data_IF_678082259654
#
_entry.id   IF_678082259654
#
_cell.length_a   1.000
_cell.length_b   1.000
_cell.length_c   1.000
_cell.angle_alpha   90.00
_cell.angle_beta   90.00
_cell.angle_gamma   90.00
#
_symmetry.space_group_name_H-M   'P 1'
#
loop_
_entity.id
_entity.type
_entity.pdbx_description
1 polymer ?
#
# COMPACT_ATOMS: atom_id res chain seq x y z
N UNK A 1 9.58 -24.81 0.38
CA UNK A 1 10.12 -23.70 -0.89
C UNK A 1 10.57 -23.19 -0.81
N UNK A 2 10.88 -21.90 0.12
CA UNK A 2 11.64 -21.17 0.88
C UNK A 2 13.33 -21.65 1.12
N UNK A 3 13.09 -23.01 1.69
CA UNK A 3 14.48 -23.58 1.41
C UNK A 3 15.01 -24.28 0.53
N UNK A 4 14.32 -24.22 -0.56
CA UNK A 4 15.24 -24.43 -1.66
C UNK A 4 15.41 -23.62 -2.13
N UNK A 5 15.02 -22.11 -2.08
CA UNK A 5 15.30 -20.82 -3.09
C UNK A 5 16.18 -20.10 -1.80
N UNK A 6 16.38 -20.46 -0.35
CA UNK A 6 17.61 -20.05 0.31
C UNK A 6 18.54 -21.14 -0.31
N UNK A 7 18.96 -22.52 -0.61
CA UNK A 7 19.70 -23.17 -0.74
C UNK A 7 20.23 -22.68 -2.56
N UNK A 8 19.45 -22.38 -3.59
CA UNK A 8 20.10 -21.99 -4.33
C UNK A 8 20.50 -20.28 -4.61
N UNK A 9 20.10 -19.24 -3.60
CA UNK A 9 20.47 -18.30 -3.04
C UNK A 9 21.85 -17.94 -3.05
N UNK A 10 21.96 -18.87 -2.13
CA UNK A 10 23.31 -18.91 -1.44
C UNK A 10 23.68 -17.76 -0.34
N UNK A 11 24.66 -17.61 -0.54
CA UNK A 11 25.10 -16.09 0.22
C UNK A 11 24.78 -15.05 -0.58
N UNK A 12 24.26 -15.12 -1.61
CA UNK A 12 23.59 -13.92 -2.14
C UNK A 12 22.06 -13.29 -1.93
N UNK A 13 21.64 -14.39 -0.60
CA UNK A 13 20.16 -13.77 -0.40
C UNK A 13 20.88 -13.40 0.90
N UNK A 14 20.05 -11.82 1.62
CA UNK A 14 20.42 -11.40 2.56
C UNK A 14 19.41 -11.06 3.43
N UNK A 15 18.07 -11.16 3.11
CA UNK A 15 16.60 -11.23 4.02
C UNK A 15 15.47 -11.65 3.41
N UNK A 16 14.56 -12.30 3.56
CA UNK A 16 13.57 -12.59 3.22
C UNK A 16 12.55 -11.71 4.54
N UNK A 17 11.52 -11.49 3.97
CA UNK A 17 10.86 -10.27 4.43
C UNK A 17 9.10 -10.57 3.89
N UNK A 18 8.68 -11.10 5.11
CA UNK A 18 6.66 -11.30 4.42
C UNK A 18 6.38 -9.71 4.96
N UNK A 19 5.22 -9.41 4.39
CA UNK A 19 4.65 -7.82 4.11
C UNK A 19 3.57 -8.11 3.51
N UNK A 20 2.26 -7.28 3.96
CA UNK A 20 1.06 -7.82 3.25
C UNK A 20 0.65 -5.65 2.61
N UNK A 21 -0.21 -6.04 1.52
CA UNK A 21 -0.24 -4.87 0.41
C UNK A 21 -2.12 -5.25 0.44
N UNK A 22 -2.89 -4.58 0.72
CA UNK A 22 -4.43 -4.39 0.97
C UNK A 22 -4.95 -5.94 1.15
N UNK A 23 -4.04 -6.24 2.19
CA UNK A 23 -4.54 -7.99 2.70
C UNK A 23 -4.70 -9.40 1.86
N UNK A 24 -3.19 -8.91 1.09
CA UNK A 24 -2.27 -10.03 0.14
C UNK A 24 -0.81 -10.10 1.02
N UNK A 25 -0.85 -10.96 1.33
CA UNK A 25 0.91 -11.68 1.30
C UNK A 25 1.21 -12.08 0.46
N UNK A 26 2.41 -10.74 0.90
CA UNK A 26 4.15 -11.23 -0.64
C UNK A 26 5.20 -11.77 0.51
N UNK A 27 5.77 -11.54 -0.72
CA UNK A 27 7.23 -11.47 0.26
C UNK A 27 8.40 -11.19 -0.87
N UNK A 28 9.17 -10.39 -0.15
CA UNK A 28 10.30 -9.51 -0.48
C UNK A 28 11.48 -10.43 -0.17
N UNK A 29 12.44 -10.84 -1.19
CA UNK A 29 13.57 -11.34 -1.43
C UNK A 29 14.52 -10.43 -1.41
N UNK A 30 15.51 -10.07 -0.33
CA UNK A 30 16.60 -9.10 -0.43
C UNK A 30 17.82 -9.87 -1.08
N UNK A 31 18.36 -9.33 -1.76
CA UNK A 31 19.99 -10.01 -2.37
C UNK A 31 20.61 -9.08 -2.15
N UNK A 32 22.02 -9.74 -2.38
CA UNK A 32 23.34 -8.52 -2.90
C UNK A 32 23.66 -8.04 -4.35
N UNK A 33 22.96 -8.85 -4.94
CA UNK A 33 22.80 -8.36 -6.60
C UNK A 33 21.90 -9.17 -7.19
N UNK A 34 21.40 -8.95 -8.19
CA UNK A 34 20.12 -9.81 -9.26
C UNK A 34 21.01 -9.49 -10.76
N UNK A 35 21.29 -10.51 -11.24
CA UNK A 35 21.81 -10.49 -12.82
C UNK A 35 20.39 -11.78 -13.50
N UNK A 36 20.46 -11.95 -14.66
CA UNK A 36 20.02 -12.81 -15.50
C UNK A 36 20.41 -14.32 -14.76
N UNK A 37 21.56 -14.31 -14.38
CA UNK A 37 22.04 -15.70 -13.69
C UNK A 37 20.74 -16.35 -13.14
N UNK A 38 21.34 -15.49 -11.55
CA UNK A 38 20.35 -15.30 -10.51
C UNK A 38 18.99 -15.63 -10.82
N UNK A 39 18.17 -14.88 -11.65
CA UNK A 39 16.74 -14.57 -12.65
C UNK A 39 16.65 -16.29 -12.95
N UNK A 40 17.08 -16.53 -13.49
CA UNK A 40 17.42 -18.26 -14.11
C UNK A 40 17.10 -19.35 -12.92
N UNK A 41 17.92 -18.82 -12.07
CA UNK A 41 18.04 -19.79 -11.43
C UNK A 41 16.66 -20.01 -9.93
N UNK A 42 15.88 -18.70 -10.16
CA UNK A 42 14.71 -18.54 -9.31
C UNK A 42 13.40 -18.71 -10.15
N UNK A 43 13.59 -18.82 -11.39
CA UNK A 43 12.31 -18.77 -12.02
C UNK A 43 11.64 -19.88 -12.47
N UNK A 44 11.92 -20.91 -11.81
CA UNK A 44 11.07 -22.14 -11.39
C UNK A 44 10.50 -22.57 -10.24
N UNK A 45 10.76 -21.33 -9.05
CA UNK A 45 9.96 -21.11 -7.93
C UNK A 45 9.19 -19.75 -7.63
N UNK A 46 9.24 -19.09 -8.75
CA UNK A 46 8.29 -17.75 -8.98
C UNK A 46 7.27 -18.00 -8.55
N UNK A 47 6.41 -16.94 -7.70
CA UNK A 47 5.45 -16.70 -7.30
C UNK A 47 4.81 -15.33 -7.94
N UNK A 48 3.75 -14.81 -8.21
CA UNK A 48 3.63 -13.32 -8.58
C UNK A 48 3.13 -12.29 -7.20
N UNK A 49 3.45 -13.07 -5.99
CA UNK A 49 3.57 -12.66 -4.55
C UNK A 49 5.07 -12.32 -4.42
N UNK A 50 5.96 -12.70 -5.23
CA UNK A 50 7.33 -12.66 -4.81
C UNK A 50 7.73 -11.32 -5.47
N UNK A 51 8.56 -11.05 -4.78
CA UNK A 51 9.03 -9.36 -4.75
C UNK A 51 10.98 -10.07 -5.00
N UNK A 52 11.74 -9.21 -6.14
CA UNK A 52 13.20 -9.65 -5.54
C UNK A 52 13.79 -8.33 -6.00
N UNK A 53 14.47 -7.92 -4.91
CA UNK A 53 15.59 -6.43 -4.76
C UNK A 53 16.96 -6.54 -4.12
N UNK A 54 17.84 -6.06 -4.98
CA UNK A 54 18.98 -5.86 -4.12
C UNK A 54 18.86 -4.98 -3.04
N UNK A 55 19.72 -5.19 -1.78
CA UNK A 55 19.26 -4.27 -0.73
C UNK A 55 19.65 -3.05 -1.05
N UNK A 56 21.21 -2.62 -2.12
CA UNK A 56 21.59 -1.22 -2.76
C UNK A 56 19.93 -0.69 -3.05
N UNK A 57 19.36 -1.03 -4.08
CA UNK A 57 17.73 -0.49 -4.41
C UNK A 57 17.07 -0.38 -3.24
N UNK A 58 16.99 -1.36 -2.03
CA UNK A 58 15.95 -0.86 -0.80
C UNK A 58 15.90 0.61 -0.30
N UNK A 59 17.52 0.60 -0.28
CA UNK A 59 18.33 1.61 0.46
C UNK A 59 18.01 3.00 -0.10
N UNK A 60 18.46 2.78 -1.66
CA UNK A 60 18.56 4.21 -2.68
C UNK A 60 17.52 4.98 -2.85
N UNK A 61 16.18 3.62 -2.84
CA UNK A 61 15.03 3.52 -3.09
C UNK A 61 14.36 4.59 -2.27
N UNK A 62 14.08 4.99 -0.73
CA UNK A 62 13.56 5.27 0.07
C UNK A 62 12.63 6.54 -0.71
N UNK A 63 13.29 7.38 -1.27
CA UNK A 63 12.73 8.65 -1.66
C UNK A 63 11.89 8.55 -2.84
N UNK A 64 12.81 7.65 -3.55
CA UNK A 64 11.43 7.31 -4.86
C UNK A 64 10.58 6.03 -4.42
N UNK A 65 10.41 5.17 -3.70
CA UNK A 65 9.56 4.49 -3.59
C UNK A 65 8.78 5.01 -2.01
N UNK A 66 8.89 6.11 -1.47
CA UNK A 66 8.63 5.96 -0.36
C UNK A 66 7.36 5.45 0.84
N UNK A 67 6.69 5.33 -0.13
CA UNK A 67 5.48 5.11 0.54
C UNK A 67 4.89 3.40 0.32
N UNK A 68 5.90 2.40 -0.69
CA UNK A 68 5.86 1.54 -0.39
C UNK A 68 6.76 0.70 0.44
N UNK A 69 8.06 1.24 0.78
CA UNK A 69 8.77 1.13 1.83
C UNK A 69 8.26 1.49 3.55
N UNK A 70 7.67 2.23 3.36
CA UNK A 70 7.32 2.64 4.60
C UNK A 70 6.06 1.93 4.99
N UNK A 71 5.38 1.40 3.96
CA UNK A 71 4.44 0.18 4.38
C UNK A 71 4.61 -0.95 4.55
N UNK A 72 5.83 -1.32 4.19
CA UNK A 72 6.40 -2.58 4.37
C UNK A 72 7.49 -2.35 5.87
N UNK A 73 7.84 -1.41 6.12
CA UNK A 73 8.46 -1.15 7.22
C UNK A 73 7.12 -1.52 8.02
N UNK A 74 6.35 -0.65 8.44
CA UNK A 74 4.75 -0.88 9.13
C UNK A 74 4.28 -1.94 9.66
N UNK A 75 4.57 -3.09 8.53
CA UNK A 75 3.73 -3.81 8.67
C UNK A 75 4.25 -5.59 8.47
N UNK A 76 5.81 -5.59 8.59
CA UNK A 76 6.50 -6.49 8.02
C UNK A 76 7.03 -7.53 9.15
N UNK A 77 7.16 -8.95 8.47
CA UNK A 77 7.97 -10.11 9.40
C UNK A 77 8.92 -10.24 8.33
N UNK A 78 10.30 -10.61 9.32
CA UNK A 78 11.46 -10.78 9.02
C UNK A 78 11.31 -12.30 9.43
N UNK A 79 11.39 -13.10 8.05
CA UNK A 79 11.28 -14.74 7.61
C UNK A 79 12.79 -15.16 7.64
N UNK A 80 13.54 -14.31 7.65
CA UNK A 80 15.03 -14.95 7.16
C UNK A 80 16.13 -13.41 7.10
N UNK A 81 17.11 -13.60 7.60
CA UNK A 81 17.86 -12.86 7.74
C UNK A 81 17.98 -11.17 8.51
N UNK A 82 18.99 -10.12 8.01
CA UNK A 82 18.64 -9.30 8.74
C UNK A 82 17.10 -8.09 8.59
N UNK A 83 16.71 -7.61 9.55
CA UNK A 83 15.68 -6.94 9.36
C UNK A 83 16.30 -5.01 8.63
N UNK A 84 16.21 -5.05 7.09
CA UNK A 84 16.72 -4.37 6.20
C UNK A 84 15.99 -2.64 6.40
N UNK A 85 14.58 -3.18 6.90
CA UNK A 85 13.69 -1.81 7.39
C UNK A 85 13.89 -1.31 8.29
N UNK A 86 13.56 -1.87 9.46
CA UNK A 86 14.08 -1.11 10.80
C UNK A 86 15.29 0.25 10.75
N UNK A 87 16.13 0.09 10.06
CA UNK A 87 17.07 1.16 9.81
C UNK A 87 16.43 2.40 8.61
N UNK A 88 15.45 2.38 7.67
CA UNK A 88 15.30 3.30 7.24
C UNK A 88 14.58 4.54 7.35
N UNK A 89 15.13 5.31 7.42
CA UNK A 89 14.30 6.40 7.46
C UNK A 89 13.29 7.15 6.22
N UNK A 90 12.20 7.81 6.96
CA UNK A 90 11.38 8.53 5.41
C UNK A 90 11.20 10.13 5.67
N UNK A 91 11.46 10.27 4.40
CA UNK A 91 11.84 12.01 4.62
C UNK A 91 9.84 12.00 4.01
N UNK A 92 9.06 13.16 5.07
CA UNK A 92 7.42 13.49 4.81
C UNK A 92 7.49 14.18 3.60
N UNK A 93 8.61 14.50 3.08
CA UNK A 93 8.28 15.71 1.91
C UNK A 93 8.27 14.44 0.78
N UNK A 94 8.92 13.62 0.71
CA UNK A 94 8.89 12.07 -0.25
C UNK A 94 7.40 11.27 0.14
N UNK A 95 7.36 11.06 1.06
CA UNK A 95 5.96 10.38 1.52
C UNK A 95 4.86 11.72 1.14
N UNK A 96 4.77 12.94 1.26
CA UNK A 96 3.46 13.75 0.70
C UNK A 96 3.69 13.70 -0.73
N UNK A 97 4.57 13.35 -1.27
CA UNK A 97 4.73 14.20 -2.53
C UNK A 97 3.77 12.61 -3.26
N UNK A 98 4.26 11.30 -2.92
CA UNK A 98 3.27 10.31 -3.49
C UNK A 98 2.35 10.12 -3.06
N UNK A 99 1.92 10.64 -1.96
CA UNK A 99 0.38 10.58 -1.36
C UNK A 99 -0.99 11.44 -2.06
N UNK A 100 -0.40 12.85 -2.62
CA UNK A 100 -0.48 13.22 -4.00
C UNK A 100 -1.07 13.28 -4.39
N UNK A 101 -0.11 12.26 -5.14
CA UNK A 101 0.16 11.55 -7.14
C UNK A 101 -0.66 10.29 -6.54
N UNK A 102 -1.07 9.43 -5.50
CA UNK A 102 -1.53 8.54 -5.66
C UNK A 102 -3.11 8.90 -5.25
N UNK A 103 -3.75 9.95 -4.29
CA UNK A 103 -4.91 10.71 -4.39
C UNK A 103 -5.88 11.00 -5.79
N UNK A 104 -4.48 11.86 -6.15
CA UNK A 104 -4.89 12.54 -7.95
C UNK A 104 -5.05 11.43 -8.94
N UNK A 105 -4.13 10.46 -8.49
CA UNK A 105 -4.16 9.24 -9.42
C UNK A 105 -5.64 8.12 -9.56
N UNK A 106 -5.72 7.82 -8.07
CA UNK A 106 -7.33 6.83 -7.96
C UNK A 106 -8.17 7.56 -8.33
N UNK A 107 -8.24 9.07 -8.24
CA UNK A 107 -9.82 9.75 -8.54
C UNK A 107 -9.81 9.87 -9.97
N UNK A 108 -8.59 10.36 -11.03
CA UNK A 108 -8.71 9.76 -11.83
C UNK A 108 -9.35 8.33 -12.55
N UNK A 109 -9.07 7.11 -11.88
CA UNK A 109 -9.43 5.84 -11.84
C UNK A 109 -10.01 5.26 -11.56
N UNK A 110 -10.63 5.92 -10.81
CA UNK A 110 -12.28 5.97 -10.34
C UNK A 110 -13.14 6.14 -11.32
N UNK A 111 -13.14 7.48 -12.04
CA UNK A 111 -13.46 8.17 -12.80
C UNK A 111 -13.35 7.11 -14.29
N UNK A 112 -12.65 6.70 -14.44
CA UNK A 112 -12.58 6.19 -15.78
C UNK A 112 -13.38 4.57 -15.38
N UNK A 113 -12.91 3.73 -14.31
CA UNK A 113 -13.98 2.57 -13.89
C UNK A 113 -15.27 2.92 -14.43
N UNK A 114 -16.11 4.34 -13.61
CA UNK A 114 -17.32 4.44 -13.19
C UNK A 114 -17.92 4.63 -15.00
N UNK A 115 -16.88 5.21 -15.33
CA UNK A 115 -17.30 5.09 -17.11
C UNK A 115 -17.21 3.71 -18.25
N UNK A 116 -16.76 3.36 -17.85
CA UNK A 116 -16.88 1.95 -18.17
C UNK A 116 -17.20 0.98 -17.84
N UNK A 117 -18.08 0.88 -16.78
CA UNK A 117 -18.61 0.06 -16.32
C UNK A 117 -20.36 0.68 -16.44
N UNK A 118 -20.33 1.54 -16.71
CA UNK A 118 -21.45 2.07 -16.99
C UNK A 118 -22.78 1.02 -15.89
N UNK A 119 -22.69 1.82 -15.00
CA UNK A 119 -23.52 1.11 -13.66
C UNK A 119 -23.37 0.17 -13.08
N UNK A 120 -22.46 -1.32 -14.23
CA UNK A 120 -22.91 -2.43 -13.37
C UNK A 120 -21.40 -2.71 -12.72
N UNK A 121 -21.58 -3.33 -11.43
CA UNK A 121 -20.37 -3.45 -10.83
C UNK A 121 -19.28 -2.83 -10.35
N UNK A 122 -20.52 -1.74 -9.82
CA UNK A 122 -19.96 -0.76 -9.02
C UNK A 122 -19.43 -1.59 -7.96
N UNK A 123 -20.26 -2.63 -6.94
CA UNK A 123 -19.68 -3.15 -5.92
C UNK A 123 -18.12 -3.51 -5.66
N UNK A 124 -17.54 -4.24 -6.54
CA UNK A 124 -16.32 -4.50 -6.29
C UNK A 124 -15.38 -3.28 -6.75
N UNK A 125 -15.35 -2.36 -7.45
CA UNK A 125 -14.81 -1.13 -6.75
C UNK A 125 -15.09 -0.53 -6.09
N UNK A 126 -16.02 -0.32 -5.49
CA UNK A 126 -16.10 0.01 -4.07
C UNK A 126 -15.91 -0.92 -2.53
N UNK A 127 -15.90 -2.17 -2.55
CA UNK A 127 -15.36 -2.79 -2.34
C UNK A 127 -13.93 -3.04 -1.72
N UNK A 128 -13.25 -2.49 -3.52
CA UNK A 128 -11.87 -2.41 -3.02
C UNK A 128 -10.97 -0.78 -3.02
N UNK A 129 -12.30 0.05 -2.10
CA UNK A 129 -11.49 0.58 -1.62
C UNK A 129 -10.60 1.19 -0.76
N UNK A 130 -11.50 0.60 0.34
CA UNK A 130 -10.59 0.44 1.51
C UNK A 130 -9.31 0.06 1.75
N UNK A 131 -9.13 -1.25 0.87
CA UNK A 131 -7.80 -1.96 1.48
C UNK A 131 -7.05 -1.21 0.53
N UNK A 132 -7.58 -0.53 -0.52
CA UNK A 132 -5.94 -0.02 -1.95
C UNK A 132 -6.01 1.67 -1.25
N UNK A 133 -6.57 2.06 -0.03
CA UNK A 133 -6.68 3.53 0.42
C UNK A 133 -6.04 3.26 1.97
N UNK A 134 -6.12 2.24 2.67
CA UNK A 134 -5.46 1.62 4.17
C UNK A 134 -3.90 1.97 3.81
N UNK A 135 -3.12 1.97 2.94
CA UNK A 135 -1.57 2.14 3.00
C UNK A 135 -1.77 3.16 2.94
N UNK A 136 -1.97 4.44 2.20
CA UNK A 136 -2.53 5.78 1.83
C UNK A 136 -2.70 6.39 3.41
N UNK A 137 -3.70 6.16 4.07
CA UNK A 137 -4.43 6.49 5.19
C UNK A 137 -2.85 6.29 6.12
N UNK A 138 -2.31 5.07 5.69
CA UNK A 138 -1.05 4.72 6.93
C UNK A 138 0.35 6.04 6.76
N UNK A 139 0.28 6.27 5.35
CA UNK A 139 1.37 7.72 5.28
C UNK A 139 0.83 8.80 5.61
N UNK A 140 -0.69 8.89 5.66
CA UNK A 140 -1.36 10.57 5.95
C UNK A 140 -0.91 10.45 7.47
N UNK A 141 -1.31 9.42 8.05
CA UNK A 141 -0.41 8.89 9.50
C UNK A 141 0.55 9.27 10.15
N UNK A 142 1.99 9.05 9.21
CA UNK A 142 2.83 9.34 9.48
C UNK A 142 3.31 11.20 9.32
N UNK A 143 2.85 11.12 8.09
CA UNK A 143 2.88 12.76 7.96
C UNK A 143 2.26 13.93 9.22
N UNK A 144 1.78 12.80 10.30
CA UNK A 144 0.94 14.37 11.37
C UNK A 144 1.43 13.23 12.99
N UNK A 145 2.63 12.44 12.48
CA UNK A 145 3.39 11.79 13.75
C UNK A 145 2.76 10.74 14.21
N UNK A 146 1.08 10.62 13.95
CA UNK A 146 0.21 9.48 14.26
C UNK A 146 0.79 8.03 14.37
N UNK A 147 0.54 7.44 15.13
CA UNK A 147 0.86 5.86 15.39
C UNK A 147 -0.28 4.95 14.33
N UNK A 148 0.85 4.22 13.52
CA UNK A 148 0.13 3.51 12.57
C UNK A 148 -0.16 2.37 13.42
N UNK A 149 -0.05 1.57 14.46
CA UNK A 149 -0.26 0.50 15.13
C UNK A 149 -1.83 0.56 15.63
N UNK A 150 -2.13 2.01 15.85
CA UNK A 150 -3.23 2.02 16.93
C UNK A 150 -4.65 1.86 16.11
N UNK A 151 -5.47 1.07 16.73
CA UNK A 151 -7.35 0.89 16.23
C UNK A 151 -7.83 2.26 15.91
N UNK A 152 -8.42 2.41 14.88
CA UNK A 152 -8.94 3.52 14.62
C UNK A 152 -8.56 4.81 13.92
N UNK A 153 -7.59 4.01 12.99
CA UNK A 153 -6.63 4.73 11.58
C UNK A 153 -7.51 5.53 10.77
N UNK A 154 -8.86 5.45 10.57
CA UNK A 154 -9.48 6.17 9.85
C UNK A 154 -9.63 7.16 10.43
N UNK A 155 -10.54 6.87 11.93
CA UNK A 155 -10.96 8.34 13.15
C UNK A 155 -9.45 9.58 13.30
N UNK A 156 -8.12 8.48 13.43
CA UNK A 156 -7.78 9.91 13.77
C UNK A 156 -6.85 10.52 12.49
N UNK A 157 -6.58 9.75 11.13
CA UNK A 157 -6.71 10.90 10.04
C UNK A 157 -7.89 11.46 9.78
N UNK A 158 -9.10 10.71 9.96
CA UNK A 158 -10.39 12.04 10.09
C UNK A 158 -9.74 13.56 10.55
N UNK A 159 -9.91 13.23 11.87
CA UNK A 159 -9.31 14.31 12.87
C UNK A 159 -8.30 15.33 12.49
N UNK A 160 -7.18 14.35 12.04
CA UNK A 160 -6.07 14.75 11.72
C UNK A 160 -5.91 15.94 10.51
N UNK A 161 -6.82 15.55 9.63
CA UNK A 161 -6.77 16.36 8.60
C UNK A 161 -7.91 17.46 7.78
N UNK A 162 -9.12 17.34 8.89
CA UNK A 162 -9.90 17.94 9.19
C UNK A 162 -10.86 17.58 7.78
N UNK A 163 -11.18 15.69 7.84
CA UNK A 163 -11.66 15.52 6.65
C UNK A 163 -12.62 14.22 6.90
N UNK A 164 -13.83 14.41 6.18
CA UNK A 164 -14.64 13.08 6.55
C UNK A 164 -14.32 11.86 5.79
N UNK A 165 -13.88 10.82 6.40
CA UNK A 165 -13.28 9.53 5.85
C UNK A 165 -14.51 8.63 6.19
N UNK A 166 -16.05 8.56 6.96
CA UNK A 166 -16.97 8.13 6.89
C UNK A 166 -17.43 7.40 6.17
N UNK A 167 -17.84 7.44 4.72
CA UNK A 167 -17.49 6.31 3.58
C UNK A 167 -16.48 5.24 3.70
N UNK A 168 -15.76 5.30 4.35
CA UNK A 168 -14.46 4.18 4.20
C UNK A 168 -15.46 3.49 4.98
N UNK A 169 -15.70 3.50 6.59
CA UNK A 169 -16.40 3.14 7.47
C UNK A 169 -17.61 2.68 7.02
N UNK A 170 -18.52 3.02 6.44
CA UNK A 170 -19.90 2.94 5.79
C UNK A 170 -19.25 1.41 5.03
N UNK A 171 -18.49 1.57 3.96
CA UNK A 171 -18.01 0.22 3.21
C UNK A 171 -17.58 -0.70 3.96
N UNK A 172 -16.78 -0.70 5.02
CA UNK A 172 -16.54 -1.69 5.71
C UNK A 172 -17.87 -2.43 6.46
N UNK A 173 -18.47 -1.70 7.00
CA UNK A 173 -20.08 -2.61 7.52
C UNK A 173 -20.63 -3.19 6.35
N UNK A 174 -20.64 -2.17 5.45
CA UNK A 174 -21.39 -2.77 4.47
C UNK A 174 -20.85 -4.11 4.02
N UNK A 175 -19.72 -4.48 3.85
CA UNK A 175 -18.36 -5.42 3.45
C UNK A 175 -18.91 -6.55 4.54
N UNK A 176 -18.75 -6.62 5.73
CA UNK A 176 -18.70 -6.93 6.78
C UNK A 176 -20.37 -7.89 7.18
N UNK A 177 -21.19 -6.75 7.06
CA UNK A 177 -22.30 -7.45 7.43
C UNK A 177 -23.03 -8.13 6.19
N UNK A 178 -22.26 -8.04 4.71
CA UNK A 178 -22.64 -8.65 3.50
C UNK A 178 -24.06 -8.17 3.13
N UNK A 179 -24.62 -6.94 3.24
CA UNK A 179 -25.31 -5.83 2.84
C UNK A 179 -25.49 -5.62 1.49
N UNK A 180 -26.89 -5.65 1.30
CA UNK A 180 -27.28 -4.87 -0.30
C UNK A 180 -26.80 -3.48 0.01
N UNK A 181 -25.78 -3.38 -1.15
CA UNK A 181 -25.62 -1.78 -1.35
C UNK A 181 -27.08 -1.25 -1.35
N UNK A 182 -27.21 0.10 -0.68
CA UNK A 182 -28.61 0.45 -1.37
C UNK A 182 -28.60 1.59 -2.41
N UNK A 183 -27.45 2.57 -2.35
CA UNK A 183 -27.38 3.43 -3.22
C UNK A 183 -25.95 3.42 -3.76
N UNK A 184 -25.34 3.13 -4.76
CA UNK A 184 -24.01 2.68 -5.20
C UNK A 184 -23.23 4.08 -6.08
N UNK A 185 -24.31 4.76 -6.50
CA UNK A 185 -23.75 5.74 -7.15
C UNK A 185 -23.83 7.11 -6.33
N UNK A 186 -23.92 6.60 -4.97
CA UNK A 186 -23.86 7.95 -3.87
C UNK A 186 -22.49 7.81 -3.42
N UNK A 187 -22.02 6.17 -2.98
CA UNK A 187 -20.73 5.86 -2.16
C UNK A 187 -19.66 6.28 -3.33
N UNK A 188 -19.71 6.22 -4.44
CA UNK A 188 -18.60 6.41 -5.59
C UNK A 188 -18.76 7.58 -5.81
N UNK A 189 -19.87 8.85 -5.69
CA UNK A 189 -19.85 10.09 -5.25
C UNK A 189 -19.25 10.61 -4.14
N UNK A 190 -19.31 10.05 -3.11
CA UNK A 190 -18.86 10.07 -1.70
C UNK A 190 -17.05 9.86 -1.63
N UNK A 191 -16.98 8.77 -2.69
CA UNK A 191 -15.55 8.46 -2.41
C UNK A 191 -14.76 9.35 -3.75
N UNK A 192 -15.32 9.90 -5.00
CA UNK A 192 -14.88 10.58 -5.40
C UNK A 192 -14.35 12.53 -4.96
N UNK A 193 -15.04 12.76 -3.80
CA UNK A 193 -15.12 13.84 -2.88
C UNK A 193 -14.06 13.54 -2.07
N UNK A 194 -14.26 12.45 -1.52
CA UNK A 194 -12.99 12.14 -0.20
C UNK A 194 -11.51 12.06 -1.59
N UNK A 195 -11.13 11.64 -2.49
CA UNK A 195 -10.04 11.49 -2.78
C UNK A 195 -9.87 12.64 -3.95
N UNK A 196 -10.48 13.60 -4.18
CA UNK A 196 -10.29 15.26 -4.38
C UNK A 196 -9.72 15.86 -3.33
N UNK A 197 -10.65 15.92 -1.81
CA UNK A 197 -9.95 16.70 -1.16
C UNK A 197 -9.00 16.63 -0.31
N UNK A 198 -8.44 14.85 -0.20
CA UNK A 198 -7.06 14.72 0.50
C UNK A 198 -6.23 15.19 -0.64
N UNK A 199 -6.63 14.97 -1.92
CA UNK A 199 -5.51 15.47 -2.80
C UNK A 199 -4.56 16.63 -2.37
N UNK A 200 -5.59 17.43 -2.26
CA UNK A 200 -6.23 19.30 -2.28
C UNK A 200 -5.26 19.58 -0.91
N UNK A 201 -5.80 18.47 -0.01
CA UNK A 201 -4.86 19.27 1.25
C UNK A 201 -3.67 18.48 1.45
N UNK A 202 -3.11 17.78 0.43
CA UNK A 202 -2.38 17.32 0.90
C UNK A 202 -0.92 18.22 -0.02
N UNK A 203 -1.36 18.82 -0.91
CA UNK A 203 -1.03 19.62 -1.93
C UNK A 203 -0.57 21.33 -1.00
N UNK A 204 -1.38 21.19 -0.40
CA UNK A 204 -1.11 22.70 0.68
C UNK A 204 -0.36 22.54 2.07
N UNK A 205 0.59 21.15 2.45
CA UNK A 205 1.03 20.35 2.89
C UNK A 205 2.40 21.22 2.95
N UNK A 206 3.06 22.39 3.50
CA UNK A 206 4.47 22.72 3.45
C UNK A 206 4.89 21.88 4.08
#
# INVERSE_FOLDING_TARGET
MFEKIKSVLGDNLVSIIKYDVGFVERFLFVLKDIDILVLDKIKPFFQPVFLFLTKESVVNGVDVFPLEFFNIKTDHEVVFGEDIFESLNFDKEHIRRQLEFEFRSKLIHLRQEYLSLKGKGLRSVIFAAVPVLTPLLKGMAFLKNISVSEDGLIDKVSHAFDEDLSVLKDIELLKQKNSRMVDEDLLVQRLMLLLKNLGAKLDKLS
#
